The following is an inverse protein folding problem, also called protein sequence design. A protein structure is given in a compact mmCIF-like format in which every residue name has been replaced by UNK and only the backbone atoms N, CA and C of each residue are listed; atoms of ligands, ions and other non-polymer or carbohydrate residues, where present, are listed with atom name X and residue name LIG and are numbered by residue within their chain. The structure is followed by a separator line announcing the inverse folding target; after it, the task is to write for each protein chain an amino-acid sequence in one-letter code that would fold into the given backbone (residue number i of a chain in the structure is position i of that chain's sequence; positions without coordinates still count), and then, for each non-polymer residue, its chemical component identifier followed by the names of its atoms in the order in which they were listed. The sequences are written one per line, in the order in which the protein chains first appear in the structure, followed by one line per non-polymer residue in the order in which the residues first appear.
data_IF_661047363804
#
_entry.id   IF_661047363804
#
_cell.length_a   1.000
_cell.length_b   1.000
_cell.length_c   1.000
_cell.angle_alpha   90.00
_cell.angle_beta   90.00
_cell.angle_gamma   90.00
#
_symmetry.space_group_name_H-M   'P 1'
#
loop_
_entity.id
_entity.type
_entity.pdbx_description
1 polymer ?
#
# COMPACT_ATOMS: atom_id res chain seq x y z
N UNK A 1 8.88 29.09 -25.46
CA UNK A 1 9.17 27.33 -25.36
C UNK A 1 8.67 27.35 -24.33
N UNK A 2 7.11 26.95 -23.89
CA UNK A 2 6.74 26.13 -23.00
C UNK A 2 6.13 24.63 -23.59
N UNK A 3 7.05 24.01 -22.94
CA UNK A 3 5.88 22.26 -23.63
C UNK A 3 5.24 22.32 -22.68
N UNK A 4 4.10 22.67 -22.73
CA UNK A 4 3.27 22.20 -21.82
C UNK A 4 2.93 20.60 -21.69
N UNK A 5 3.68 20.53 -20.50
CA UNK A 5 4.31 19.34 -19.59
C UNK A 5 2.65 18.97 -18.86
N UNK A 6 2.09 18.25 -19.77
CA UNK A 6 0.98 17.52 -19.23
C UNK A 6 1.18 16.94 -18.12
N UNK A 7 1.01 16.87 -16.94
CA UNK A 7 1.29 15.79 -15.97
C UNK A 7 0.82 15.43 -15.81
N UNK A 8 0.61 14.04 -15.95
CA UNK A 8 -0.23 13.08 -15.14
C UNK A 8 -0.32 12.52 -14.18
N UNK A 9 -1.11 13.35 -13.07
CA UNK A 9 -0.85 13.00 -11.89
C UNK A 9 -1.31 11.49 -11.94
N UNK A 10 -0.36 10.47 -10.87
CA UNK A 10 -0.44 9.32 -10.60
C UNK A 10 -1.85 9.08 -10.10
N UNK A 11 -2.76 8.38 -10.28
CA UNK A 11 -3.86 8.46 -9.37
C UNK A 11 -4.02 6.74 -8.36
N UNK A 12 -3.13 5.96 -9.32
CA UNK A 12 -3.50 5.01 -8.00
C UNK A 12 -1.54 4.31 -8.65
N UNK A 13 -0.92 3.80 -7.30
CA UNK A 13 0.12 3.32 -7.17
C UNK A 13 -0.32 1.68 -6.22
N UNK A 14 0.84 0.76 -6.73
CA UNK A 14 0.87 -0.37 -6.96
C UNK A 14 2.18 -0.97 -6.60
N UNK A 15 2.43 -1.03 -5.16
CA UNK A 15 3.87 -1.80 -4.68
C UNK A 15 3.89 -3.33 -4.87
N UNK A 16 4.83 -3.51 -5.27
CA UNK A 16 5.28 -4.98 -5.56
C UNK A 16 6.26 -6.14 -3.96
N UNK A 17 5.45 -6.90 -3.48
CA UNK A 17 6.15 -7.37 -2.58
C UNK A 17 5.56 -6.98 -0.61
N UNK A 18 5.03 -7.18 0.04
CA UNK A 18 4.68 -7.23 1.02
C UNK A 18 5.66 -7.58 2.13
N UNK A 19 6.57 -6.92 1.98
CA UNK A 19 7.96 -7.34 2.66
C UNK A 19 8.13 -6.18 3.72
N UNK A 20 9.92 -5.95 4.41
CA UNK A 20 9.72 -4.63 5.66
C UNK A 20 10.22 -3.71 5.09
N UNK A 21 10.57 -3.16 3.71
CA UNK A 21 10.75 -2.43 3.02
C UNK A 21 9.24 -1.44 2.03
N UNK A 22 8.40 -2.74 1.43
CA UNK A 22 7.15 -2.63 1.02
C UNK A 22 6.51 -1.75 1.06
N UNK A 23 6.20 -2.28 2.52
CA UNK A 23 4.91 -1.86 3.36
C UNK A 23 4.84 -0.24 4.05
N UNK A 24 6.19 -0.46 4.87
CA UNK A 24 6.08 0.91 5.06
C UNK A 24 6.48 1.86 4.07
N UNK A 25 7.02 1.50 2.82
CA UNK A 25 7.26 2.94 2.07
C UNK A 25 6.10 3.29 1.95
N UNK A 26 4.85 2.49 1.20
CA UNK A 26 3.43 2.82 1.02
C UNK A 26 2.85 3.35 1.84
N UNK A 27 2.77 3.00 3.51
CA UNK A 27 2.26 3.31 4.61
C UNK A 27 2.27 4.95 4.12
N UNK A 28 4.09 5.32 3.99
CA UNK A 28 3.94 6.69 4.11
C UNK A 28 3.65 7.74 3.09
N UNK A 29 3.50 6.50 1.87
CA UNK A 29 3.13 7.74 0.79
C UNK A 29 2.08 7.50 0.31
N UNK A 30 0.81 6.31 1.27
CA UNK A 30 -0.73 6.72 1.84
C UNK A 30 -1.20 8.17 2.81
N UNK A 31 -0.28 7.77 3.92
CA UNK A 31 -0.06 8.91 4.51
C UNK A 31 0.05 10.68 4.05
N UNK A 32 0.70 10.37 3.54
CA UNK A 32 1.46 11.99 2.73
C UNK A 32 0.99 13.01 1.62
N UNK A 33 -0.16 11.55 0.62
CA UNK A 33 -0.33 11.79 -0.58
C UNK A 33 -2.12 10.99 -0.49
N UNK A 34 -2.88 11.53 0.15
CA UNK A 34 -4.33 10.69 0.42
C UNK A 34 -5.35 10.58 -0.69
N UNK A 35 -4.84 12.05 -1.69
CA UNK A 35 -5.53 11.75 -2.56
C UNK A 35 -4.76 10.09 -4.06
N UNK A 36 -4.08 9.70 -3.74
CA UNK A 36 -3.33 8.48 -4.32
C UNK A 36 -3.76 7.12 -3.67
N UNK A 37 -4.48 6.72 -4.45
CA UNK A 37 -4.46 5.39 -3.66
C UNK A 37 -3.57 4.15 -4.18
N UNK A 38 -2.96 3.68 -3.16
CA UNK A 38 -1.90 3.22 -2.36
C UNK A 38 -2.41 1.36 -2.43
N UNK A 39 -1.99 0.65 -3.08
CA UNK A 39 -2.22 -0.80 -2.91
C UNK A 39 -0.77 -0.94 -2.73
N UNK A 40 -0.41 -2.42 -2.21
CA UNK A 40 0.48 -3.27 -1.32
C UNK A 40 0.13 -4.66 -2.19
N UNK A 41 1.17 -5.54 -3.35
CA UNK A 41 0.53 -7.06 -3.60
C UNK A 41 1.73 -7.63 -3.10
N UNK A 42 0.91 -8.68 -2.69
CA UNK A 42 1.85 -9.99 -2.79
C UNK A 42 1.53 -11.50 -2.65
N UNK A 43 2.37 -12.47 -3.23
CA UNK A 43 1.72 -13.93 -3.59
C UNK A 43 1.72 -14.73 -1.96
N UNK A 44 2.28 -14.22 -0.88
CA UNK A 44 1.70 -14.99 0.25
C UNK A 44 0.17 -14.37 1.25
N UNK A 45 -0.44 -15.34 0.80
CA UNK A 45 -1.01 -15.00 1.60
C UNK A 45 -1.13 -14.87 2.81
N UNK A 46 -0.92 -15.96 3.81
CA UNK A 46 -0.30 -15.60 4.53
C UNK A 46 0.27 -14.34 5.73
N UNK A 47 1.43 -13.81 4.79
CA UNK A 47 1.87 -12.43 4.93
C UNK A 47 1.00 -11.23 4.62
N UNK A 48 -0.31 -10.86 3.49
CA UNK A 48 -0.90 -10.18 3.56
C UNK A 48 -1.89 -10.69 4.47
N UNK A 49 -2.26 -11.37 4.94
CA UNK A 49 -3.21 -11.68 6.60
C UNK A 49 -2.67 -11.24 7.35
N UNK A 50 -1.23 -11.36 7.73
CA UNK A 50 -0.86 -10.80 8.58
C UNK A 50 -0.46 -9.44 8.91
N UNK A 51 -0.22 -8.44 7.82
CA UNK A 51 -0.62 -7.24 7.54
C UNK A 51 -1.76 -6.41 7.88
N UNK A 52 -2.79 -7.10 7.35
CA UNK A 52 -4.23 -6.97 7.98
C UNK A 52 -4.83 -7.57 9.25
N UNK A 53 -4.11 -7.77 9.74
CA UNK A 53 -4.32 -8.13 11.26
C UNK A 53 -3.62 -7.61 12.12
N UNK A 54 -4.29 -7.58 13.35
CA UNK A 54 -3.54 -7.12 14.92
C UNK A 54 -2.35 -7.23 14.84
N UNK A 55 -1.65 -8.63 14.57
CA UNK A 55 -0.42 -9.01 14.69
C UNK A 55 0.22 -8.76 13.26
N UNK A 56 1.09 -8.22 13.80
CA UNK A 56 2.03 -7.73 12.21
C UNK A 56 2.97 -8.71 11.96
N UNK A 57 3.32 -8.97 10.92
CA UNK A 57 4.44 -10.08 10.60
C UNK A 57 5.93 -10.10 11.23
N UNK A 58 6.64 -8.59 11.40
CA UNK A 58 8.07 -8.26 11.85
C UNK A 58 7.56 -7.32 13.03
N UNK A 59 8.56 -7.78 14.05
CA UNK A 59 8.18 -6.92 15.21
C UNK A 59 9.09 -5.51 14.96
N UNK A 60 9.95 -5.40 14.00
CA UNK A 60 10.77 -3.51 14.01
C UNK A 60 10.40 -3.14 13.34
N UNK A 61 9.82 -4.02 12.49
CA UNK A 61 8.25 -2.83 11.63
C UNK A 61 7.63 -2.33 12.09
N UNK A 62 6.99 -3.12 13.09
CA UNK A 62 5.69 -3.09 13.58
C UNK A 62 6.03 -1.77 14.47
N UNK A 63 6.74 -1.42 15.14
CA UNK A 63 7.11 -0.40 15.89
C UNK A 63 6.87 0.74 15.09
N UNK A 64 7.65 0.79 13.65
CA UNK A 64 7.68 2.03 12.62
C UNK A 64 6.44 2.27 12.64
N UNK A 65 5.35 1.29 11.73
CA UNK A 65 4.24 1.48 11.52
C UNK A 65 3.52 1.95 12.56
N UNK A 66 3.09 1.21 13.64
CA UNK A 66 2.43 2.00 14.73
C UNK A 66 2.68 3.30 15.27
N UNK A 67 4.31 3.71 15.09
CA UNK A 67 4.31 4.60 14.97
C UNK A 67 3.97 6.24 14.03
N UNK A 68 3.87 5.84 13.01
CA UNK A 68 2.89 6.92 11.77
C UNK A 68 1.64 6.35 11.91
N UNK A 69 1.15 5.29 12.14
CA UNK A 69 -0.13 5.14 12.08
C UNK A 69 -1.09 5.30 13.73
N UNK A 70 -1.44 6.81 13.58
CA UNK A 70 -2.20 7.64 15.18
C UNK A 70 -3.13 7.09 15.18
N UNK A 71 -3.81 5.57 14.18
CA UNK A 71 -5.03 4.51 13.91
C UNK A 71 -5.16 3.54 14.76
N UNK A 72 -5.49 3.17 16.07
CA UNK A 72 -5.77 1.78 17.02
C UNK A 72 -6.52 0.91 15.91
N UNK A 73 -6.73 1.03 14.62
CA UNK A 73 -7.56 0.30 13.77
C UNK A 73 -7.09 0.49 12.03
N UNK A 74 -5.82 -0.05 11.57
CA UNK A 74 -5.37 -0.02 10.00
C UNK A 74 -4.91 0.79 9.53
N UNK A 75 -3.82 0.54 8.55
CA UNK A 75 -2.92 1.50 7.47
C UNK A 75 -3.98 2.11 6.03
N UNK A 76 -3.78 3.26 5.67
CA UNK A 76 -4.78 3.75 4.96
C UNK A 76 -4.12 3.50 3.38
N UNK A 77 -3.61 2.21 3.53
CA UNK A 77 -3.62 1.64 1.82
C UNK A 77 -4.32 0.27 2.16
N UNK A 78 -4.52 -0.74 0.52
CA UNK A 78 -4.89 -2.08 0.83
C UNK A 78 -3.40 -2.59 0.40
N UNK A 79 -3.39 -3.69 1.32
CA UNK A 79 -2.61 -4.70 1.64
C UNK A 79 -3.59 -6.01 0.79
N UNK A 80 -3.24 -6.73 -0.49
CA UNK A 80 -4.14 -7.82 -0.66
C UNK A 80 -2.77 -8.65 -1.60
N UNK A 81 -3.65 -9.59 -2.12
CA UNK A 81 -3.11 -10.38 -2.87
C UNK A 81 -2.83 -10.38 -4.28
N UNK A 82 -2.24 -10.55 -5.38
CA UNK A 82 -1.86 -10.80 -6.68
C UNK A 82 -3.54 -10.55 -7.18
N UNK A 83 -3.46 -12.09 -6.96
CA UNK A 83 -4.91 -12.35 -7.18
C UNK A 83 -6.07 -11.70 -7.28
N UNK A 84 -5.81 -10.82 -6.25
CA UNK A 84 -7.02 -10.32 -5.25
C UNK A 84 -7.05 -9.20 -6.10
N UNK A 85 -5.98 -8.32 -6.48
CA UNK A 85 -5.67 -7.13 -7.23
C UNK A 85 -6.33 -7.28 -8.63
N UNK A 86 -6.10 -8.32 -9.34
CA UNK A 86 -6.69 -8.50 -10.91
C UNK A 86 -8.51 -8.13 -10.77
N UNK A 87 -9.08 -9.13 -9.57
CA UNK A 87 -10.25 -8.99 -9.48
C UNK A 87 -10.61 -7.24 -8.84
N UNK A 88 -10.02 -6.64 -8.38
CA UNK A 88 -10.10 -5.20 -7.83
C UNK A 88 -10.23 -3.85 -8.76
N UNK A 89 -8.97 -4.37 -9.94
CA UNK A 89 -8.66 -3.13 -10.92
C UNK A 89 -9.98 -3.60 -11.57
N UNK A 90 -10.71 -2.33 -12.29
CA UNK A 90 -11.52 -2.52 -13.25
C UNK A 90 -10.72 -2.93 -14.41
N UNK A 91 -10.55 -3.80 -15.13
CA UNK A 91 -10.38 -4.38 -16.77
C UNK A 91 -10.84 -3.10 -17.47
N UNK A 92 -10.28 -1.55 -17.64
CA UNK A 92 -11.09 -0.73 -18.47
C UNK A 92 -10.88 -1.84 -20.32
N UNK A 93 -12.40 -1.74 -20.30
CA UNK A 93 -12.63 -2.53 -22.16
C UNK A 93 -11.64 -1.91 -22.91
#
# INVERSE_FOLDING_TARGET
MNAGDNQVQPRKICGIGAGILGVPTCAVLAIQCPEIQVHVVDEDQDLVTRWNSEYLPIDEVSTFINSISNFHIGLPMNIITFTDFWISVPVSP
#
